data_IF_632006256693
#
_entry.id   IF_632006256693
#
_cell.length_a   1.000
_cell.length_b   1.000
_cell.length_c   1.000
_cell.angle_alpha   90.00
_cell.angle_beta   90.00
_cell.angle_gamma   90.00
#
_symmetry.space_group_name_H-M   'P 1'
#
loop_
_entity.id
_entity.type
_entity.pdbx_description
1 polymer ?
#
# COMPACT_ATOMS: atom_id res chain seq x y z
N UNK A 1 -46.46 1.81 37.88
CA UNK A 1 -46.34 2.40 38.78
C UNK A 1 -45.37 4.11 38.76
N UNK A 2 -45.92 4.91 38.76
CA UNK A 2 -45.30 6.34 38.58
C UNK A 2 -44.71 7.03 39.39
N UNK A 3 -43.49 7.42 39.06
CA UNK A 3 -43.14 8.49 40.07
C UNK A 3 -42.82 9.66 39.20
N UNK A 4 -43.05 10.51 39.14
CA UNK A 4 -42.84 12.19 38.81
C UNK A 4 -42.44 12.82 40.17
N UNK A 5 -41.11 13.22 40.20
CA UNK A 5 -40.94 14.62 40.97
C UNK A 5 -40.53 15.83 39.77
N UNK A 6 -40.84 16.76 40.37
CA UNK A 6 -40.76 18.35 39.40
C UNK A 6 -40.09 19.22 40.05
N UNK A 7 -39.30 20.31 39.75
CA UNK A 7 -38.98 21.61 39.91
C UNK A 7 -38.41 22.03 41.29
N UNK A 8 -37.41 23.05 41.08
CA UNK A 8 -37.53 24.37 41.67
C UNK A 8 -36.51 25.05 41.08
N UNK A 9 -37.49 26.54 40.47
CA UNK A 9 -36.85 27.55 40.20
C UNK A 9 -36.42 28.16 41.52
N UNK A 10 -34.97 29.14 41.03
CA UNK A 10 -35.01 30.50 41.89
C UNK A 10 -34.52 31.39 40.99
N UNK A 11 -34.95 32.39 40.64
CA UNK A 11 -34.49 33.51 40.25
C UNK A 11 -34.61 34.75 41.32
N UNK A 12 -33.78 35.86 41.40
CA UNK A 12 -33.78 37.38 42.19
C UNK A 12 -32.09 37.58 41.81
N UNK A 13 -31.84 38.85 41.23
CA UNK A 13 -32.41 40.26 40.92
C UNK A 13 -31.41 41.25 41.21
N UNK A 14 -31.80 42.23 40.41
CA UNK A 14 -31.37 43.38 40.37
C UNK A 14 -30.70 44.33 41.36
N UNK A 15 -29.47 45.40 41.34
CA UNK A 15 -29.21 46.22 42.02
C UNK A 15 -28.36 47.06 41.51
N UNK A 16 -28.87 48.55 40.66
CA UNK A 16 -27.42 49.17 40.20
C UNK A 16 -27.25 50.47 41.38
N UNK A 17 -26.09 50.98 40.94
CA UNK A 17 -25.57 52.38 41.20
C UNK A 17 -24.14 52.49 41.67
N UNK A 18 -23.20 52.78 40.87
CA UNK A 18 -22.82 54.32 40.35
C UNK A 18 -21.90 55.41 41.35
N UNK A 19 -21.28 55.39 40.67
CA UNK A 19 -19.90 56.54 41.46
C UNK A 19 -18.66 56.45 42.31
N UNK A 20 -17.36 57.16 42.09
CA UNK A 20 -16.67 58.02 41.02
C UNK A 20 -15.28 57.44 41.19
N UNK A 21 -14.66 57.86 40.02
CA UNK A 21 -13.58 58.68 40.28
C UNK A 21 -11.97 57.94 41.01
N UNK A 22 -11.09 57.81 40.23
CA UNK A 22 -9.50 58.60 40.33
C UNK A 22 -8.53 57.44 39.18
N UNK A 23 -7.94 58.19 38.59
CA UNK A 23 -6.96 58.36 38.42
C UNK A 23 -5.48 57.53 38.29
N UNK A 24 -4.84 56.79 37.48
CA UNK A 24 -3.76 56.86 37.65
C UNK A 24 -2.73 55.29 36.62
N UNK A 25 -1.92 55.74 35.42
CA UNK A 25 -1.06 54.83 35.43
C UNK A 25 -1.52 53.47 34.15
N UNK A 26 -1.04 54.24 32.99
CA UNK A 26 -0.69 52.90 31.98
C UNK A 26 0.25 51.97 31.92
N UNK A 27 -0.57 50.71 31.67
CA UNK A 27 0.36 49.45 31.55
C UNK A 27 -0.60 49.30 30.43
N UNK A 28 0.12 49.34 29.08
CA UNK A 28 -0.01 49.04 27.70
C UNK A 28 0.26 47.02 27.90
N UNK A 29 -1.25 46.68 27.64
CA UNK A 29 -1.41 45.12 27.20
C UNK A 29 -0.94 44.62 26.33
N UNK A 30 0.27 43.93 25.68
CA UNK A 30 0.51 43.82 24.50
C UNK A 30 -1.06 43.05 23.69
N UNK A 31 -1.93 43.47 22.79
CA UNK A 31 -2.34 42.96 21.72
C UNK A 31 -1.97 41.75 21.40
N UNK A 32 -1.91 40.72 21.70
CA UNK A 32 -1.28 39.41 21.26
C UNK A 32 -2.47 39.47 19.69
N UNK A 33 -2.64 39.86 18.56
CA UNK A 33 -3.00 40.09 17.87
C UNK A 33 -2.64 37.79 17.43
N UNK A 34 -3.77 36.98 17.66
CA UNK A 34 -3.52 35.97 17.36
C UNK A 34 -4.25 35.91 15.99
N UNK A 35 -2.87 36.12 14.77
CA UNK A 35 -3.02 35.61 13.59
C UNK A 35 -3.77 34.07 13.42
N UNK A 36 -5.31 34.49 12.94
CA UNK A 36 -5.72 33.06 12.66
C UNK A 36 -5.38 33.21 11.11
N UNK A 37 -4.70 32.25 10.71
CA UNK A 37 -4.04 31.29 9.87
C UNK A 37 -5.64 31.10 9.36
N UNK A 38 -6.15 31.49 8.35
CA UNK A 38 -6.86 30.92 7.43
C UNK A 38 -6.68 30.08 6.78
N UNK A 39 -7.17 28.71 7.46
CA UNK A 39 -6.81 27.44 7.18
C UNK A 39 -7.15 27.27 5.92
N UNK A 40 -6.92 27.23 5.32
CA UNK A 40 -7.34 26.78 3.32
C UNK A 40 -8.08 25.52 3.59
N UNK A 41 -9.28 25.50 3.70
CA UNK A 41 -10.10 24.03 3.61
C UNK A 41 -10.03 23.97 2.29
N UNK A 42 -9.52 22.57 1.91
CA UNK A 42 -9.34 22.02 0.89
C UNK A 42 -9.61 20.27 1.21
N UNK A 43 -10.15 19.18 0.06
CA UNK A 43 -10.33 17.97 0.07
C UNK A 43 -9.46 17.14 -0.66
N UNK A 44 -9.12 15.91 0.04
CA UNK A 44 -8.58 15.08 -1.00
C UNK A 44 -9.80 13.52 -0.98
N UNK A 45 -9.98 13.59 -2.42
CA UNK A 45 -10.85 12.20 -2.86
C UNK A 45 -10.17 11.01 -2.48
N UNK A 46 -10.30 9.74 -1.94
CA UNK A 46 -10.02 8.56 -2.13
C UNK A 46 -10.81 7.57 -2.58
N UNK A 47 -10.49 6.77 -4.06
CA UNK A 47 -11.40 5.64 -4.39
C UNK A 47 -10.98 4.68 -4.03
N UNK A 48 -11.64 3.81 -3.51
CA UNK A 48 -11.04 2.21 -3.18
C UNK A 48 -11.78 0.93 -4.13
N UNK A 49 -11.74 0.01 -4.09
CA UNK A 49 -12.29 -1.36 -4.24
C UNK A 49 -13.58 -1.06 -2.70
N UNK A 50 -14.51 -2.18 -2.79
CA UNK A 50 -15.32 -2.68 -0.92
C UNK A 50 -13.90 -3.33 -0.06
N UNK A 51 -14.54 -3.22 0.80
CA UNK A 51 -13.77 -4.23 1.69
C UNK A 51 -13.88 -5.48 1.50
N UNK A 52 -14.82 -5.73 0.95
CA UNK A 52 -15.00 -7.35 0.44
C UNK A 52 -14.38 -7.74 -0.54
N UNK A 53 -13.63 -6.47 -1.43
CA UNK A 53 -12.81 -6.57 -3.19
C UNK A 53 -11.62 -6.59 -2.57
N UNK A 54 -10.94 -5.66 -1.76
CA UNK A 54 -9.47 -5.25 -1.22
C UNK A 54 -9.85 -4.82 -0.02
N UNK A 55 -9.46 -5.83 0.70
CA UNK A 55 -9.35 -4.88 2.68
C UNK A 55 -8.41 -4.40 2.47
N UNK A 56 -7.22 -4.54 2.28
CA UNK A 56 -6.03 -3.90 2.54
C UNK A 56 -6.20 -2.25 1.63
N UNK A 57 -6.39 -2.21 0.42
CA UNK A 57 -6.63 -0.82 0.27
C UNK A 57 -7.54 -0.25 1.03
N UNK A 58 -8.92 -0.82 1.01
CA UNK A 58 -10.04 -0.23 1.62
C UNK A 58 -9.78 0.21 2.82
N UNK A 59 -9.08 -0.33 4.08
CA UNK A 59 -8.24 0.58 5.47
C UNK A 59 -7.45 1.14 4.92
N UNK A 60 -6.42 0.90 4.14
CA UNK A 60 -5.95 2.55 4.28
C UNK A 60 -6.21 3.69 3.74
N UNK A 61 -6.97 3.62 3.04
CA UNK A 61 -8.76 4.90 2.95
C UNK A 61 -8.96 5.17 3.93
N UNK A 62 -9.56 4.34 5.27
CA UNK A 62 -10.28 4.60 6.38
C UNK A 62 -9.29 5.38 7.43
N UNK A 63 -8.17 4.51 7.51
CA UNK A 63 -6.89 5.00 8.26
C UNK A 63 -6.85 6.53 7.51
N UNK A 64 -6.55 6.75 6.47
CA UNK A 64 -6.63 8.27 6.12
C UNK A 64 -7.69 8.89 6.10
N UNK A 65 -8.65 9.06 6.42
CA UNK A 65 -10.21 9.61 6.57
C UNK A 65 -9.99 9.30 8.29
N UNK A 66 -9.37 8.52 9.33
CA UNK A 66 -9.30 8.70 10.47
C UNK A 66 -8.30 9.79 10.93
N UNK A 67 -6.78 9.82 10.13
CA UNK A 67 -5.89 10.67 10.37
C UNK A 67 -6.34 11.81 10.05
N UNK A 68 -7.08 12.20 8.97
CA UNK A 68 -7.22 13.72 8.81
C UNK A 68 -9.18 13.87 8.41
N UNK A 69 -10.03 13.55 9.42
CA UNK A 69 -11.01 13.43 9.31
C UNK A 69 -11.72 14.93 8.21
N UNK A 70 -11.45 16.25 8.40
CA UNK A 70 -11.84 17.25 7.72
C UNK A 70 -11.49 17.33 6.17
N UNK A 71 -10.41 16.49 5.86
CA UNK A 71 -9.67 16.82 4.53
C UNK A 71 -9.87 15.46 3.62
N UNK A 72 -9.29 14.40 4.17
CA UNK A 72 -10.07 13.26 3.53
C UNK A 72 -11.48 12.73 3.44
N UNK A 73 -11.70 12.63 2.15
CA UNK A 73 -13.10 11.54 1.73
C UNK A 73 -12.89 10.41 0.97
N UNK A 74 -13.56 9.31 1.49
CA UNK A 74 -13.33 8.01 0.79
C UNK A 74 -14.35 7.65 0.06
N UNK A 75 -14.61 7.05 -1.18
CA UNK A 75 -15.50 6.48 -1.28
C UNK A 75 -15.06 5.01 -2.59
N UNK A 76 -16.12 4.34 -2.49
CA UNK A 76 -15.88 2.79 -3.32
C UNK A 76 -16.29 2.65 -4.28
N UNK A 77 -15.61 2.27 -5.06
CA UNK A 77 -16.14 1.21 -6.59
C UNK A 77 -17.38 0.54 -6.44
N UNK A 78 -18.68 0.49 -7.26
CA UNK A 78 -19.18 -1.08 -7.17
C UNK A 78 -18.28 -2.17 -7.28
N UNK A 79 -18.96 -3.20 -6.06
CA UNK A 79 -18.24 -4.07 -5.59
C UNK A 79 -18.54 -4.98 -7.04
N UNK A 80 -18.87 -4.97 -8.13
CA UNK A 80 -18.86 -5.59 -9.45
C UNK A 80 -18.99 -4.57 -10.74
N UNK A 81 -17.63 -3.92 -10.08
CA UNK A 81 -17.10 -2.90 -11.11
C UNK A 81 -16.95 -3.45 -12.27
N UNK A 82 -16.20 -4.08 -13.00
CA UNK A 82 -16.42 -5.51 -14.46
C UNK A 82 -17.93 -5.45 -14.84
N UNK A 83 -19.29 -4.88 -14.45
CA UNK A 83 -20.75 -5.27 -15.09
C UNK A 83 -20.90 -3.16 -14.46
N UNK A 84 -20.19 -2.77 -14.05
CA UNK A 84 -20.85 -1.82 -13.65
C UNK A 84 -20.22 -0.55 -13.51
N UNK A 85 -19.02 -0.37 -14.72
CA UNK A 85 -18.36 0.56 -14.96
C UNK A 85 -18.40 1.70 -15.30
N UNK A 86 -19.39 2.57 -15.38
CA UNK A 86 -20.03 3.73 -15.61
C UNK A 86 -20.36 4.41 -14.24
N UNK A 87 -21.33 3.18 -13.41
CA UNK A 87 -21.04 4.00 -12.60
C UNK A 87 -20.16 4.14 -11.72
N UNK A 88 -18.63 3.23 -11.42
CA UNK A 88 -17.86 3.63 -10.83
C UNK A 88 -17.11 4.99 -11.61
N UNK A 89 -16.96 5.19 -12.69
CA UNK A 89 -16.83 6.22 -13.58
C UNK A 89 -17.46 7.26 -12.50
N UNK A 90 -18.86 7.38 -13.19
CA UNK A 90 -19.82 8.78 -12.36
C UNK A 90 -19.03 8.78 -10.93
N UNK A 91 -19.45 7.78 -10.00
CA UNK A 91 -18.96 8.40 -8.91
C UNK A 91 -17.25 8.95 -8.59
N UNK A 92 -16.57 8.88 -9.46
CA UNK A 92 -14.95 9.41 -8.94
C UNK A 92 -15.45 10.57 -9.68
N UNK A 93 -15.56 11.21 -10.95
CA UNK A 93 -16.20 12.31 -11.75
C UNK A 93 -16.89 13.00 -10.41
N UNK A 94 -18.24 12.75 -9.99
CA UNK A 94 -18.27 13.29 -9.02
C UNK A 94 -17.66 14.07 -7.67
N UNK A 95 -16.52 13.55 -7.89
CA UNK A 95 -15.65 13.80 -6.56
C UNK A 95 -15.33 15.63 -6.83
N UNK A 96 -15.13 15.84 -8.12
CA UNK A 96 -14.95 17.05 -8.65
C UNK A 96 -16.37 18.66 -8.72
N UNK A 97 -17.17 17.78 -8.34
CA UNK A 97 -18.58 18.79 -8.07
C UNK A 97 -18.27 19.52 -6.42
N UNK A 98 -17.55 19.13 -5.58
CA UNK A 98 -16.54 19.58 -4.33
C UNK A 98 -15.92 21.03 -4.71
N UNK A 99 -16.45 22.07 -4.22
CA UNK A 99 -15.38 23.39 -5.01
C UNK A 99 -14.04 23.38 -4.09
N UNK A 100 -14.41 22.20 -2.92
CA UNK A 100 -13.12 22.35 -2.18
C UNK A 100 -11.78 21.25 -2.65
N UNK A 101 -12.36 20.15 -3.42
CA UNK A 101 -11.58 19.23 -3.89
C UNK A 101 -10.12 19.40 -4.67
N UNK A 102 -9.10 19.48 -3.84
CA UNK A 102 -7.60 19.96 -4.89
C UNK A 102 -7.32 18.01 -5.10
N UNK A 103 -7.65 17.41 -4.63
CA UNK A 103 -7.29 15.68 -5.37
C UNK A 103 -7.99 14.79 -5.53
N UNK A 104 -8.10 13.76 -6.46
CA UNK A 104 -8.34 12.72 -6.46
C UNK A 104 -7.42 11.65 -7.02
N UNK A 105 -7.38 10.41 -5.43
CA UNK A 105 -6.82 9.54 -6.18
C UNK A 105 -7.51 8.69 -6.04
N UNK A 106 -7.26 7.38 -7.32
CA UNK A 106 -7.83 6.16 -7.32
C UNK A 106 -6.88 5.09 -7.43
N UNK A 107 -7.23 3.96 -6.28
CA UNK A 107 -6.66 3.07 -6.22
C UNK A 107 -7.39 1.35 -6.51
N UNK A 108 -7.32 0.58 -7.08
CA UNK A 108 -8.06 -0.49 -7.62
C UNK A 108 -7.26 -1.27 -8.19
N UNK A 109 -6.35 -1.45 -8.94
CA UNK A 109 -5.45 -2.41 -9.44
C UNK A 109 -6.62 -3.19 -10.60
N UNK A 110 -7.47 -2.53 -10.91
CA UNK A 110 -8.09 -2.73 -12.40
C UNK A 110 -7.80 -1.52 -13.91
N UNK A 111 -8.19 -1.78 -14.50
CA UNK A 111 -8.17 -1.31 -16.15
C UNK A 111 -9.43 -0.56 -16.32
N UNK A 112 -9.84 0.58 -17.36
CA UNK A 112 -10.96 1.24 -17.40
C UNK A 112 -11.18 2.33 -16.70
N UNK A 113 -10.57 2.86 -15.66
CA UNK A 113 -10.50 4.15 -14.82
C UNK A 113 -10.32 5.33 -15.04
N UNK A 114 -9.63 5.20 -16.81
CA UNK A 114 -8.72 6.59 -16.93
C UNK A 114 -9.93 7.11 -17.43
N UNK A 115 -10.93 6.88 -18.16
CA UNK A 115 -11.73 7.73 -18.60
C UNK A 115 -12.27 9.06 -17.31
N UNK A 116 -12.35 8.74 -16.28
CA UNK A 116 -12.97 9.36 -15.27
C UNK A 116 -12.37 10.54 -14.99
N UNK A 117 -10.94 10.23 -14.89
CA UNK A 117 -9.45 10.90 -14.83
C UNK A 117 -9.77 12.00 -15.54
N UNK A 118 -9.85 11.89 -16.63
CA UNK A 118 -10.02 12.84 -18.15
C UNK A 118 -10.98 13.37 -17.73
N UNK A 119 -12.18 12.80 -17.48
CA UNK A 119 -13.69 13.92 -17.70
C UNK A 119 -12.88 14.86 -16.11
N UNK A 120 -12.50 15.08 -14.98
CA UNK A 120 -12.43 15.56 -13.78
C UNK A 120 -11.28 16.64 -14.27
N UNK A 121 -10.05 16.27 -15.68
CA UNK A 121 -9.28 17.32 -15.74
C UNK A 121 -9.70 17.85 -17.03
N UNK A 122 -11.15 17.72 -17.37
CA UNK A 122 -11.90 18.20 -18.32
C UNK A 122 -12.03 19.85 -17.29
N UNK A 123 -13.00 18.78 -16.42
CA UNK A 123 -13.90 20.10 -16.06
C UNK A 123 -13.13 20.93 -14.89
N UNK A 124 -12.03 20.05 -14.41
CA UNK A 124 -11.39 21.10 -12.93
C UNK A 124 -9.64 21.03 -13.31
N UNK A 125 -9.07 21.17 -14.24
CA UNK A 125 -7.83 21.32 -14.29
C UNK A 125 -6.87 21.56 -13.37
N UNK A 126 -7.84 22.28 -12.11
CA UNK A 126 -6.95 22.39 -10.77
C UNK A 126 -6.97 21.24 -9.83
N UNK A 127 -7.69 20.40 -10.20
CA UNK A 127 -7.40 18.87 -9.04
C UNK A 127 -6.44 18.26 -9.66
N UNK A 128 -5.58 18.01 -8.78
CA UNK A 128 -4.69 17.17 -8.67
C UNK A 128 -5.28 15.63 -8.82
N UNK A 129 -4.84 15.17 -9.81
CA UNK A 129 -5.62 13.49 -10.12
C UNK A 129 -4.34 12.57 -10.25
N UNK A 130 -4.84 11.45 -9.38
CA UNK A 130 -3.51 10.18 -9.12
C UNK A 130 -3.77 8.76 -9.13
N UNK A 131 -3.31 8.30 -9.24
CA UNK A 131 -3.69 6.80 -9.55
C UNK A 131 -2.77 5.77 -8.45
N UNK A 132 -3.30 4.95 -7.76
CA UNK A 132 -2.14 4.60 -6.75
C UNK A 132 -3.03 3.00 -6.63
N UNK A 133 -2.58 1.72 -7.37
CA UNK A 133 -2.53 1.97 -8.59
C UNK A 133 -3.70 1.76 -9.44
N UNK A 134 -3.69 1.95 -10.81
CA UNK A 134 -4.87 1.32 -11.97
C UNK A 134 -4.04 0.91 -13.11
N UNK A 135 -4.80 -0.17 -14.09
CA UNK A 135 -4.24 -0.93 -14.63
C UNK A 135 -4.68 -0.44 -16.45
N UNK A 136 -5.04 1.10 -16.39
CA UNK A 136 -4.85 1.54 -18.09
C UNK A 136 -3.40 1.50 -18.51
N UNK A 137 -3.66 2.01 -20.03
CA UNK A 137 -2.49 1.86 -20.67
C UNK A 137 -1.96 3.52 -20.18
N UNK A 138 -0.41 2.74 -19.90
CA UNK A 138 0.47 3.83 -19.01
C UNK A 138 1.29 5.22 -19.52
N UNK A 139 0.94 4.84 -21.45
CA UNK A 139 1.38 6.68 -22.04
C UNK A 139 -0.07 7.31 -22.13
N UNK A 140 -1.38 6.31 -22.23
CA UNK A 140 -2.34 7.52 -21.66
C UNK A 140 -2.88 7.70 -20.17
N UNK A 141 -1.99 6.95 -19.08
CA UNK A 141 -2.50 7.33 -17.91
C UNK A 141 -1.16 8.69 -18.00
N UNK A 142 -0.07 8.52 -18.40
CA UNK A 142 1.06 9.65 -18.36
C UNK A 142 0.56 11.26 -18.70
N UNK A 143 -0.52 11.09 -19.92
CA UNK A 143 -0.80 12.32 -20.32
C UNK A 143 -1.80 12.75 -19.46
N UNK A 144 -2.72 12.08 -19.01
CA UNK A 144 -3.84 12.77 -18.68
C UNK A 144 -4.05 12.65 -16.95
N UNK A 145 -2.75 12.19 -16.05
CA UNK A 145 -3.16 11.93 -14.94
C UNK A 145 -1.93 12.53 -14.26
N UNK A 146 -1.20 13.51 -13.39
CA UNK A 146 -0.54 14.20 -13.01
C UNK A 146 0.12 13.68 -12.51
N UNK A 147 0.31 11.98 -11.42
CA UNK A 147 1.00 11.54 -10.21
C UNK A 147 0.25 9.94 -10.69
N UNK A 148 1.19 8.97 -11.36
CA UNK A 148 0.87 7.72 -11.73
C UNK A 148 2.35 6.70 -10.45
N UNK A 149 1.44 6.06 -9.26
CA UNK A 149 2.34 5.44 -8.60
C UNK A 149 1.89 3.76 -8.88
N UNK A 150 2.91 2.93 -9.00
CA UNK A 150 2.84 1.38 -8.56
C UNK A 150 4.05 0.65 -8.11
N UNK A 151 4.23 -0.72 -8.09
CA UNK A 151 5.26 -1.41 -7.97
C UNK A 151 5.79 -1.70 -9.25
N UNK A 152 7.38 -1.77 -9.07
CA UNK A 152 8.12 -2.49 -10.24
C UNK A 152 8.30 -4.12 -10.21
N UNK A 153 6.86 -3.93 -10.82
CA UNK A 153 6.70 -5.79 -11.00
C UNK A 153 7.98 -5.99 -11.17
N UNK A 154 8.69 -5.70 -12.74
CA UNK A 154 9.55 -5.95 -13.40
C UNK A 154 11.23 -6.18 -12.80
N UNK A 155 11.24 -5.31 -12.28
CA UNK A 155 12.60 -5.31 -11.93
C UNK A 155 12.77 -6.02 -10.48
N UNK A 156 11.69 -5.91 -9.65
CA UNK A 156 11.45 -7.11 -8.75
C UNK A 156 12.18 -8.24 -9.40
N UNK A 157 11.85 -8.76 -9.87
CA UNK A 157 12.88 -9.91 -10.67
C UNK A 157 14.15 -9.89 -10.07
N UNK A 158 14.70 -8.63 -10.92
CA UNK A 158 16.56 -8.64 -10.38
C UNK A 158 16.77 -8.97 -9.04
N UNK A 159 15.75 -7.93 -8.09
CA UNK A 159 16.23 -7.49 -6.79
C UNK A 159 15.92 -8.94 -5.81
N UNK A 160 14.61 -9.48 -6.37
CA UNK A 160 14.58 -11.03 -5.30
C UNK A 160 15.83 -11.44 -5.86
N UNK A 161 16.82 -11.91 -7.32
CA UNK A 161 17.47 -13.07 -7.51
C UNK A 161 19.18 -12.15 -6.67
N UNK A 162 19.04 -11.13 -6.69
CA UNK A 162 20.15 -10.70 -6.07
C UNK A 162 19.91 -10.84 -4.48
N UNK A 163 18.64 -10.42 -3.51
CA UNK A 163 18.62 -10.83 -2.40
C UNK A 163 18.93 -12.65 -1.84
N UNK A 164 18.13 -12.92 -3.25
CA UNK A 164 18.24 -14.24 -2.78
C UNK A 164 19.86 -14.78 -2.68
N UNK A 165 20.54 -14.58 -3.58
CA UNK A 165 22.29 -14.42 -3.81
C UNK A 165 22.88 -13.65 -2.43
N UNK A 166 22.51 -12.80 -1.91
CA UNK A 166 22.73 -12.21 -0.40
C UNK A 166 22.42 -12.77 0.71
N UNK A 167 21.07 -13.67 0.65
CA UNK A 167 20.94 -14.64 1.48
C UNK A 167 21.51 -15.80 1.62
N UNK A 168 22.60 -16.63 0.60
CA UNK A 168 23.12 -17.74 0.22
C UNK A 168 22.52 -18.86 -0.65
N UNK A 169 21.43 -18.36 -1.28
CA UNK A 169 20.78 -19.03 -2.26
C UNK A 169 22.06 -19.44 -3.50
N UNK A 170 22.15 -20.83 -3.78
CA UNK A 170 22.74 -21.26 -4.92
C UNK A 170 21.62 -21.66 -6.33
N UNK A 171 20.64 -21.84 -5.56
CA UNK A 171 19.38 -21.98 -6.67
C UNK A 171 18.51 -21.58 -5.99
N UNK A 172 17.62 -20.93 -7.12
CA UNK A 172 16.29 -20.53 -7.39
C UNK A 172 15.61 -21.63 -8.26
N UNK A 173 14.16 -21.56 -7.35
CA UNK A 173 13.01 -22.37 -7.98
C UNK A 173 11.81 -21.09 -8.33
N UNK A 174 11.34 -21.43 -9.54
CA UNK A 174 10.21 -20.55 -9.58
C UNK A 174 9.17 -21.06 -10.32
N UNK A 175 8.09 -21.21 -9.13
CA UNK A 175 6.60 -21.93 -9.35
C UNK A 175 5.81 -21.03 -9.90
N UNK A 176 5.10 -21.72 -11.00
CA UNK A 176 4.22 -20.57 -11.78
C UNK A 176 3.17 -21.91 -12.53
N UNK A 177 2.44 -21.05 -13.10
CA UNK A 177 1.28 -22.07 -13.70
C UNK A 177 0.45 -21.14 -15.21
N UNK A 178 0.32 -21.42 -15.62
CA UNK A 178 -0.44 -21.40 -17.19
C UNK A 178 -0.74 -20.17 -17.69
N UNK A 179 -1.97 -19.48 -16.75
CA UNK A 179 -2.49 -18.35 -16.45
C UNK A 179 -1.84 -17.27 -16.12
N UNK A 180 -0.74 -17.60 -15.05
CA UNK A 180 0.14 -16.25 -15.29
C UNK A 180 1.14 -16.27 -15.63
N UNK A 181 2.00 -17.35 -16.68
CA UNK A 181 2.60 -17.32 -17.45
C UNK A 181 2.17 -16.70 -18.84
N UNK A 182 1.04 -16.40 -19.05
CA UNK A 182 0.00 -15.70 -19.86
C UNK A 182 0.28 -14.07 -20.20
N UNK A 183 0.78 -13.39 -18.71
CA UNK A 183 0.69 -12.20 -18.41
C UNK A 183 2.56 -11.81 -19.17
N UNK A 184 2.41 -10.70 -19.65
CA UNK A 184 3.38 -10.29 -20.06
C UNK A 184 4.25 -9.79 -18.98
N UNK A 185 3.94 -8.91 -17.60
CA UNK A 185 4.66 -8.57 -16.78
C UNK A 185 5.06 -9.81 -15.54
N UNK A 186 4.57 -11.07 -15.50
CA UNK A 186 4.64 -12.15 -14.71
C UNK A 186 5.99 -12.56 -15.98
N UNK A 187 5.95 -12.76 -17.14
CA UNK A 187 6.80 -13.13 -17.81
C UNK A 187 7.83 -12.73 -18.00
N UNK A 188 7.82 -10.92 -18.03
CA UNK A 188 9.17 -10.62 -17.56
C UNK A 188 9.89 -10.13 -16.81
N UNK A 189 8.96 -10.21 -15.23
CA UNK A 189 9.31 -10.24 -14.12
C UNK A 189 10.63 -11.96 -14.07
N UNK A 190 9.88 -12.93 -14.42
CA UNK A 190 10.89 -14.17 -14.38
C UNK A 190 11.91 -13.90 -15.31
N UNK A 191 12.01 -13.23 -16.60
CA UNK A 191 13.34 -13.62 -17.78
C UNK A 191 14.15 -12.77 -16.87
N UNK A 192 13.51 -11.00 -15.54
CA UNK A 192 14.98 -10.62 -15.19
C UNK A 192 15.32 -11.09 -13.95
N UNK A 193 14.32 -12.29 -13.35
CA UNK A 193 15.20 -12.91 -12.47
C UNK A 193 15.81 -13.58 -12.77
N UNK A 194 15.68 -14.85 -13.71
CA UNK A 194 16.88 -15.81 -14.94
C UNK A 194 17.85 -15.36 -15.11
N UNK A 195 17.83 -14.12 -15.94
CA UNK A 195 18.98 -13.22 -16.23
C UNK A 195 19.90 -13.18 -14.91
N UNK A 196 19.46 -12.21 -13.80
CA UNK A 196 20.02 -12.14 -12.52
C UNK A 196 20.63 -13.42 -12.22
N UNK A 197 20.11 -14.49 -11.87
CA UNK A 197 20.15 -15.41 -11.38
C UNK A 197 21.48 -16.53 -11.96
N UNK A 198 21.77 -16.37 -13.06
CA UNK A 198 22.61 -16.96 -13.91
C UNK A 198 23.83 -16.11 -14.13
N UNK A 199 23.60 -14.40 -14.25
CA UNK A 199 24.82 -13.59 -14.09
C UNK A 199 25.50 -13.87 -12.48
N UNK A 200 24.83 -14.10 -11.15
CA UNK A 200 25.21 -14.45 -10.39
C UNK A 200 25.77 -15.97 -10.11
N UNK A 201 25.86 -16.95 -11.09
CA UNK A 201 26.10 -17.86 -10.95
C UNK A 201 24.82 -18.93 -10.50
N UNK A 202 23.97 -18.96 -9.82
CA UNK A 202 23.06 -19.39 -9.67
C UNK A 202 22.02 -20.43 -10.39
N UNK A 203 21.78 -21.83 -10.00
CA UNK A 203 20.77 -22.22 -10.97
C UNK A 203 19.36 -21.65 -10.54
N UNK A 204 18.76 -21.49 -11.95
CA UNK A 204 17.39 -21.51 -11.94
C UNK A 204 16.66 -22.47 -12.68
N UNK A 205 15.46 -22.94 -12.06
CA UNK A 205 14.52 -23.99 -12.36
C UNK A 205 13.23 -23.25 -12.38
N UNK A 206 12.66 -23.72 -13.21
CA UNK A 206 11.20 -23.74 -13.50
C UNK A 206 10.27 -24.47 -13.21
N UNK A 207 9.29 -24.22 -12.55
CA UNK A 207 8.73 -25.40 -11.90
C UNK A 207 7.17 -25.05 -12.24
N UNK A 208 6.25 -25.87 -13.22
CA UNK A 208 4.59 -25.51 -13.31
C UNK A 208 3.63 -26.58 -12.37
N UNK A 209 3.25 -25.45 -11.90
CA UNK A 209 2.15 -26.26 -11.00
C UNK A 209 0.77 -26.28 -11.64
N UNK A 210 -0.29 -26.95 -11.29
CA UNK A 210 -1.51 -26.74 -11.65
C UNK A 210 -2.22 -25.74 -11.34
N UNK A 211 -3.30 -25.26 -12.55
CA UNK A 211 -3.77 -23.38 -12.40
C UNK A 211 -4.70 -23.31 -11.28
N UNK A 212 -4.23 -22.37 -10.57
CA UNK A 212 -5.66 -22.16 -9.35
C UNK A 212 -6.65 -21.20 -9.91
N UNK A 213 -6.53 -21.00 -10.80
CA UNK A 213 -7.35 -20.37 -11.33
C UNK A 213 -8.04 -21.60 -12.44
N UNK A 214 -8.23 -22.36 -12.61
CA UNK A 214 -9.06 -23.59 -13.14
C UNK A 214 -9.27 -24.65 -12.44
N UNK A 215 -9.86 -25.75 -13.11
CA UNK A 215 -10.12 -27.22 -12.73
C UNK A 215 -10.56 -27.24 -10.63
N UNK A 216 -9.84 -28.05 -10.09
CA UNK A 216 -9.45 -27.92 -8.61
C UNK A 216 -9.29 -26.78 -8.02
N UNK A 217 -8.85 -25.83 -8.54
CA UNK A 217 -8.49 -24.73 -8.02
C UNK A 217 -7.23 -24.60 -6.93
N UNK A 218 -7.54 -23.35 -6.06
CA UNK A 218 -5.89 -23.43 -5.15
C UNK A 218 -5.16 -24.78 -4.36
N UNK A 219 -6.35 -25.85 -4.05
CA UNK A 219 -6.12 -26.93 -3.63
C UNK A 219 -5.04 -27.86 -4.24
N UNK A 220 -5.46 -27.86 -5.51
CA UNK A 220 -4.74 -28.57 -6.02
C UNK A 220 -3.27 -27.99 -6.27
N UNK A 221 -2.92 -26.83 -6.76
CA UNK A 221 -1.87 -26.14 -6.77
C UNK A 221 -0.99 -26.26 -5.66
N UNK A 222 -1.81 -26.18 -4.27
CA UNK A 222 -0.98 -26.39 -2.72
C UNK A 222 -0.44 -28.12 -2.80
N UNK A 223 -1.68 -28.79 -2.80
CA UNK A 223 -1.16 -30.30 -2.83
C UNK A 223 0.16 -30.65 -3.93
N UNK A 224 0.28 -29.95 -4.77
CA UNK A 224 1.33 -30.28 -5.34
C UNK A 224 2.93 -29.56 -5.25
N UNK A 225 2.60 -28.36 -4.45
CA UNK A 225 3.42 -27.56 -3.50
C UNK A 225 4.34 -28.53 -3.00
N UNK A 226 3.49 -29.07 -1.53
CA UNK A 226 3.51 -29.92 -0.20
C UNK A 226 4.44 -31.52 -0.82
N UNK A 227 4.33 -31.79 -2.05
CA UNK A 227 4.71 -33.41 -2.78
C UNK A 227 5.70 -32.61 -3.87
N UNK A 228 6.27 -31.65 -4.40
CA UNK A 228 7.47 -30.96 -5.24
C UNK A 228 8.39 -30.23 -4.25
N UNK A 229 8.31 -29.80 -3.58
CA UNK A 229 9.63 -29.00 -2.35
C UNK A 229 10.32 -30.12 -1.92
N UNK A 230 9.62 -30.71 -1.16
CA UNK A 230 10.34 -31.87 -0.44
C UNK A 230 11.72 -32.42 -1.34
N UNK A 231 10.91 -32.83 -3.15
CA UNK A 231 11.70 -33.23 -3.69
C UNK A 231 12.60 -32.70 -4.16
N UNK A 232 12.46 -30.92 -4.46
CA UNK A 232 12.87 -30.23 -4.98
C UNK A 232 14.72 -29.89 -4.37
N UNK A 233 13.96 -29.43 -2.72
CA UNK A 233 15.31 -29.22 -1.71
C UNK A 233 15.86 -30.93 -1.40
N UNK A 234 16.10 -31.75 -1.72
CA UNK A 234 16.64 -33.05 -1.42
C UNK A 234 17.82 -33.16 -2.63
N UNK A 235 17.29 -32.61 -4.19
CA UNK A 235 18.45 -32.26 -4.96
C UNK A 235 18.47 -31.07 -4.97
N UNK A 236 18.76 -29.75 -4.37
CA UNK A 236 19.36 -28.74 -4.75
C UNK A 236 20.14 -28.24 -3.87
N UNK A 237 19.41 -29.04 -2.10
CA UNK A 237 19.67 -28.26 -0.88
C UNK A 237 19.26 -26.97 -0.51
N UNK A 238 19.37 -26.91 0.73
CA UNK A 238 19.16 -25.79 1.16
C UNK A 238 19.02 -24.63 1.09
N UNK A 239 20.38 -24.43 0.50
CA UNK A 239 20.61 -23.09 0.00
C UNK A 239 20.04 -22.95 -1.23
N UNK A 240 18.55 -23.26 -1.13
CA UNK A 240 18.20 -23.10 -1.90
C UNK A 240 16.63 -21.89 -1.95
N UNK A 241 16.67 -20.77 -2.81
CA UNK A 241 15.36 -19.64 -2.87
C UNK A 241 13.91 -20.04 -3.60
N UNK A 242 13.27 -20.51 -3.06
CA UNK A 242 11.66 -20.77 -3.19
C UNK A 242 11.08 -19.43 -3.70
N UNK A 243 10.70 -19.01 -5.11
CA UNK A 243 9.38 -17.59 -5.30
C UNK A 243 7.99 -18.79 -6.20
N UNK A 244 6.91 -18.22 -5.80
CA UNK A 244 5.83 -18.54 -6.00
C UNK A 244 5.21 -17.50 -6.71
N UNK A 245 4.77 -17.51 -7.88
CA UNK A 245 3.97 -16.17 -8.37
C UNK A 245 2.59 -15.87 -7.98
N UNK A 246 1.61 -16.46 -6.88
CA UNK A 246 0.79 -16.93 -6.32
C UNK A 246 0.43 -16.62 -4.90
N UNK A 247 -0.26 -16.33 -4.35
CA UNK A 247 -0.54 -15.31 -3.01
C UNK A 247 -0.89 -16.90 -1.89
N UNK A 248 -1.64 -17.40 -2.38
CA UNK A 248 -2.04 -19.21 -2.44
C UNK A 248 -0.71 -20.29 -2.25
N UNK A 249 0.20 -19.71 -3.16
CA UNK A 249 1.28 -20.68 -2.51
C UNK A 249 2.10 -20.26 -1.48
N UNK A 250 2.26 -19.29 -0.79
CA UNK A 250 3.06 -18.93 0.08
C UNK A 250 2.91 -19.17 1.82
N UNK A 251 1.12 -20.22 1.78
CA UNK A 251 0.86 -21.07 3.07
C UNK A 251 1.88 -22.19 2.85
N UNK A 252 1.92 -22.84 1.50
CA UNK A 252 2.52 -23.83 1.95
C UNK A 252 4.16 -23.37 1.64
N UNK A 253 4.86 -22.45 0.85
CA UNK A 253 6.14 -21.92 0.43
C UNK A 253 6.94 -21.89 2.19
N UNK A 254 6.27 -21.24 2.95
CA UNK A 254 6.60 -20.53 4.31
C UNK A 254 6.61 -21.98 5.40
N UNK A 255 5.17 -23.07 4.82
CA UNK A 255 5.17 -23.75 6.03
C UNK A 255 6.71 -25.09 5.47
N UNK A 256 6.70 -25.12 4.42
CA UNK A 256 7.94 -26.42 4.09
C UNK A 256 9.27 -25.69 4.72
N UNK A 257 9.28 -23.76 4.10
CA UNK A 257 11.03 -23.43 4.62
C UNK A 257 10.94 -24.08 6.26
N UNK A 258 9.71 -23.55 7.00
CA UNK A 258 10.46 -23.84 8.66
C UNK A 258 10.60 -25.01 8.80
N UNK A 259 10.12 -26.50 8.03
CA UNK A 259 10.47 -27.78 8.17
C UNK A 259 11.73 -27.80 7.58
N UNK A 260 12.13 -27.48 5.67
CA UNK A 260 13.55 -28.11 5.53
C UNK A 260 14.67 -27.04 5.23
N UNK A 261 14.66 -25.84 6.20
CA UNK A 261 15.45 -24.56 6.36
C UNK A 261 15.59 -24.26 4.62
N UNK A 262 15.10 -23.92 3.88
CA UNK A 262 15.46 -23.04 2.52
C UNK A 262 14.99 -21.87 2.76
N UNK A 263 15.67 -20.91 1.81
CA UNK A 263 15.07 -19.48 1.49
C UNK A 263 13.68 -19.31 0.76
N UNK A 264 13.40 -18.29 1.83
CA UNK A 264 12.36 -17.05 0.82
C UNK A 264 12.69 -15.60 1.17
N UNK A 265 13.45 -15.10 -0.26
CA UNK A 265 13.69 -13.93 -0.13
C UNK A 265 12.93 -12.67 -0.25
N UNK A 266 11.90 -13.47 -0.83
CA UNK A 266 10.97 -12.25 -1.06
C UNK A 266 9.29 -13.12 -1.51
N UNK A 267 8.20 -12.57 -1.44
CA UNK A 267 6.47 -13.10 -1.43
C UNK A 267 6.18 -12.62 -3.05
N UNK A 268 5.42 -12.91 -3.34
CA UNK A 268 4.94 -12.71 -4.91
C UNK A 268 4.56 -11.05 -4.48
N UNK A 269 3.43 -10.95 -3.63
CA UNK A 269 3.11 -9.46 -3.38
C UNK A 269 3.60 -9.61 -1.13
N UNK A 270 4.83 -8.97 -1.74
CA UNK A 270 5.39 -9.10 -0.48
C UNK A 270 5.39 -7.76 0.83
N UNK A 271 4.39 -8.48 1.94
CA UNK A 271 3.98 -8.42 2.88
C UNK A 271 4.12 -8.93 4.42
N UNK A 272 4.30 -8.50 5.62
CA UNK A 272 4.44 -9.25 7.01
C UNK A 272 3.12 -9.85 6.91
N UNK A 273 1.76 -9.61 6.48
CA UNK A 273 0.09 -9.77 6.88
C UNK A 273 0.16 -11.00 6.13
N UNK A 274 0.73 -11.71 4.96
CA UNK A 274 0.20 -12.82 4.08
C UNK A 274 0.87 -14.15 4.26
N UNK A 275 0.62 -15.11 4.87
CA UNK A 275 0.97 -16.46 5.03
C UNK A 275 1.36 -16.29 6.17
N UNK A 276 2.41 -15.63 6.89
CA UNK A 276 3.40 -15.36 8.39
C UNK A 276 2.49 -15.34 9.55
N UNK A 277 1.26 -14.68 9.99
CA UNK A 277 0.41 -14.83 10.82
C UNK A 277 0.25 -16.22 11.02
N UNK A 278 -0.71 -16.88 10.26
CA UNK A 278 -1.15 -17.74 9.90
C UNK A 278 -0.27 -19.27 10.36
N UNK A 279 0.77 -19.12 9.47
CA UNK A 279 1.66 -20.38 9.10
C UNK A 279 2.40 -20.67 10.68
N UNK A 280 2.90 -19.29 10.68
CA UNK A 280 3.61 -19.14 12.13
C UNK A 280 2.99 -19.33 13.73
N UNK A 281 1.69 -18.91 13.35
CA UNK A 281 0.85 -18.94 14.95
C UNK A 281 0.55 -17.62 15.50
N UNK A 282 0.77 -16.51 14.95
CA UNK A 282 1.27 -15.25 15.74
C UNK A 282 0.09 -15.05 16.32
N UNK A 283 0.14 -14.59 17.71
CA UNK A 283 -1.16 -14.73 18.06
C UNK A 283 -1.50 -12.58 18.15
N UNK A 284 -2.12 -12.77 17.02
CA UNK A 284 -2.86 -11.02 17.03
C UNK A 284 -4.10 -10.22 17.39
N UNK A 285 -4.15 -9.56 18.13
CA UNK A 285 -5.18 -9.20 18.70
C UNK A 285 -5.38 -7.59 17.67
N UNK A 286 -6.85 -7.52 17.61
CA UNK A 286 -7.50 -6.56 16.83
C UNK A 286 -7.40 -5.04 17.07
N UNK A 287 -6.61 -5.01 18.28
CA UNK A 287 -5.08 -3.75 18.36
C UNK A 287 -4.23 -4.06 17.45
N UNK A 288 -3.62 -5.18 17.04
CA UNK A 288 -2.44 -5.49 16.69
C UNK A 288 -2.88 -5.41 14.71
N UNK A 289 -3.93 -5.14 14.79
CA UNK A 289 -3.97 -5.02 12.96
C UNK A 289 -3.47 -3.69 12.80
N UNK A 290 -2.59 -3.54 11.48
CA UNK A 290 -2.10 -2.44 11.04
C UNK A 290 -0.49 -2.37 11.61
N UNK A 291 -0.08 -2.95 13.33
CA UNK A 291 0.93 -2.67 13.81
C UNK A 291 2.23 -3.47 13.01
N UNK A 292 2.57 -2.78 12.03
CA UNK A 292 3.50 -3.69 11.43
C UNK A 292 4.99 -3.79 11.79
N UNK A 293 5.31 -3.34 12.48
CA UNK A 293 6.67 -3.23 13.25
C UNK A 293 6.53 -4.58 14.16
N UNK A 294 5.46 -4.67 14.77
CA UNK A 294 5.06 -5.80 15.91
C UNK A 294 4.84 -6.97 15.05
N UNK A 295 3.89 -7.13 14.08
CA UNK A 295 3.94 -8.04 13.15
C UNK A 295 5.85 -8.91 13.19
N UNK A 296 6.22 -7.72 12.36
CA UNK A 296 7.48 -8.21 11.75
C UNK A 296 8.37 -8.53 13.02
N UNK A 297 8.60 -8.20 13.99
CA UNK A 297 9.22 -8.22 15.29
C UNK A 297 8.99 -9.56 15.99
N UNK A 298 7.76 -10.12 15.71
CA UNK A 298 6.85 -11.34 15.78
C UNK A 298 7.53 -12.54 14.98
N UNK A 299 7.48 -12.13 13.67
CA UNK A 299 8.13 -13.11 12.95
C UNK A 299 9.03 -13.22 13.03
N UNK A 300 10.28 -12.32 13.04
CA UNK A 300 11.69 -12.64 13.50
C UNK A 300 12.03 -13.56 14.86
N UNK A 301 11.25 -13.46 15.57
CA UNK A 301 10.99 -13.85 16.98
C UNK A 301 10.18 -15.68 16.26
N UNK A 302 9.69 -15.98 15.60
CA UNK A 302 9.44 -17.06 15.19
C UNK A 302 10.47 -17.98 14.22
N UNK A 303 11.17 -16.73 13.67
CA UNK A 303 12.04 -17.47 12.53
C UNK A 303 13.28 -17.98 13.12
N UNK A 304 13.84 -17.20 14.60
CA UNK A 304 14.53 -17.31 15.30
C UNK A 304 14.20 -18.99 16.21
N UNK A 305 13.42 -18.96 16.70
CA UNK A 305 12.95 -19.99 17.12
C UNK A 305 12.76 -20.95 16.23
N UNK A 306 12.71 -21.15 14.97
CA UNK A 306 12.71 -22.17 13.68
C UNK A 306 14.10 -22.01 13.66
N UNK A 307 15.18 -21.65 13.69
CA UNK A 307 16.40 -21.86 13.02
C UNK A 307 16.49 -21.30 11.53
N UNK A 308 15.56 -19.99 11.43
CA UNK A 308 15.64 -19.45 9.99
C UNK A 308 16.22 -18.17 10.20
N UNK A 309 16.44 -17.46 10.92
CA UNK A 309 17.17 -16.12 11.10
C UNK A 309 17.94 -16.05 10.13
N UNK A 310 17.78 -14.72 9.63
CA UNK A 310 18.01 -14.58 8.03
C UNK A 310 17.73 -15.20 6.87
N UNK A 311 16.91 -16.18 6.82
CA UNK A 311 16.45 -17.28 5.57
C UNK A 311 14.90 -16.90 5.29
N UNK A 312 14.31 -16.04 5.87
CA UNK A 312 13.36 -15.59 5.67
C UNK A 312 13.37 -13.69 5.45
N UNK A 313 12.93 -13.27 4.55
CA UNK A 313 12.72 -11.72 4.43
C UNK A 313 11.21 -11.18 3.81
N UNK A 314 11.09 -10.21 3.74
CA UNK A 314 10.10 -9.29 2.81
C UNK A 314 9.88 -7.70 2.66
N UNK A 315 9.18 -7.23 2.40
CA UNK A 315 8.84 -5.97 2.92
C UNK A 315 8.13 -5.30 4.35
N UNK A 316 8.85 -4.09 4.77
CA UNK A 316 8.40 -4.28 6.03
C UNK A 316 6.98 -3.64 6.19
N UNK A 317 6.17 -3.34 5.18
CA UNK A 317 4.58 -3.14 5.05
C UNK A 317 3.65 -3.70 4.00
N UNK A 318 2.74 -4.13 4.01
CA UNK A 318 1.79 -4.51 2.45
C UNK A 318 2.27 -2.96 1.55
N UNK A 319 2.41 -3.38 0.43
CA UNK A 319 2.41 -2.11 -0.61
C UNK A 319 1.27 -2.11 -0.87
N UNK A 320 0.09 -2.19 -0.60
CA UNK A 320 -1.19 -2.50 -1.20
C UNK A 320 -1.81 -1.63 0.33
N UNK A 321 -1.19 -1.02 1.08
CA UNK A 321 -1.92 -0.14 2.53
C UNK A 321 -0.55 1.17 2.41
N UNK A 322 0.72 0.76 1.95
CA UNK A 322 1.69 1.98 1.57
C UNK A 322 0.99 2.87 0.52
N UNK A 323 1.00 2.11 -0.62
CA UNK A 323 0.99 3.11 -2.12
C UNK A 323 -0.24 4.26 -1.93
N UNK A 324 -1.34 3.59 -1.39
CA UNK A 324 -2.97 4.49 -0.74
C UNK A 324 -2.67 5.41 0.09
N UNK A 325 -1.75 5.19 0.89
CA UNK A 325 -1.37 5.85 2.11
C UNK A 325 -0.44 6.75 1.53
N UNK A 326 0.63 6.58 1.01
CA UNK A 326 2.12 7.74 0.46
C UNK A 326 0.93 8.02 -0.65
N UNK A 327 -0.07 7.83 -1.60
CA UNK A 327 -0.25 8.86 -2.47
C UNK A 327 -1.60 9.55 -1.60
N UNK A 328 -2.19 9.46 -0.57
CA UNK A 328 -2.95 10.77 -0.04
C UNK A 328 -1.97 12.04 0.26
N UNK A 329 -0.57 11.22 1.26
CA UNK A 329 0.22 12.34 1.87
C UNK A 329 1.05 13.15 0.97
N UNK A 330 1.19 12.49 -0.30
CA UNK A 330 2.21 13.06 -1.46
C UNK A 330 1.01 14.22 -2.15
N UNK A 331 -0.37 13.90 -1.74
CA UNK A 331 -1.54 15.09 -2.48
C UNK A 331 -0.94 15.83 -1.65
N UNK A 332 -1.23 15.87 -0.17
CA UNK A 332 -1.35 16.76 0.80
C UNK A 332 0.01 17.47 0.83
N UNK A 333 1.25 16.70 0.42
CA UNK A 333 2.25 17.43 0.48
C UNK A 333 2.57 18.47 -0.86
N UNK A 334 2.08 18.10 -1.76
CA UNK A 334 1.66 19.07 -3.09
C UNK A 334 0.66 20.15 -3.38
N UNK A 335 -0.22 20.12 -2.21
CA UNK A 335 -1.22 21.04 -2.22
C UNK A 335 -0.71 22.46 -1.39
N UNK A 336 -0.41 21.67 0.25
CA UNK A 336 0.59 22.69 0.75
C UNK A 336 1.84 23.23 1.01
N UNK A 337 2.46 22.58 -0.12
CA UNK A 337 3.86 23.27 -0.53
C UNK A 337 4.32 23.19 -1.80
N UNK A 338 3.71 24.08 -2.59
CA UNK A 338 3.72 24.41 -4.26
C UNK A 338 5.67 24.34 -4.63
N UNK A 339 6.50 24.53 -3.94
CA UNK A 339 7.61 24.23 -4.16
C UNK A 339 8.08 22.79 -4.42
N UNK A 340 7.92 22.06 -4.18
CA UNK A 340 8.07 20.46 -3.89
C UNK A 340 7.49 19.89 -5.03
N UNK A 341 8.87 19.72 -5.68
CA UNK A 341 9.35 19.09 -6.59
C UNK A 341 8.92 17.13 -6.76
N UNK A 342 8.04 17.36 -7.05
CA UNK A 342 7.15 15.51 -6.96
C UNK A 342 8.12 14.50 -7.98
N UNK A 343 8.57 15.48 -9.26
CA UNK A 343 9.30 14.69 -9.95
C UNK A 343 10.82 14.09 -9.78
N UNK A 344 11.17 14.73 -8.85
CA UNK A 344 12.41 14.28 -8.48
C UNK A 344 12.83 13.10 -7.94
N UNK A 345 13.02 12.12 -8.19
CA UNK A 345 13.10 10.40 -7.21
C UNK A 345 13.58 11.01 -6.15
N UNK A 346 14.17 11.65 -5.60
CA UNK A 346 15.63 11.72 -4.09
C UNK A 346 14.13 12.22 -3.45
N UNK A 347 13.49 13.31 -3.66
CA UNK A 347 12.56 13.79 -2.70
C UNK A 347 11.33 12.73 -2.74
N UNK A 348 10.98 12.23 -3.52
CA UNK A 348 9.72 10.67 -3.24
C UNK A 348 10.21 10.26 -2.17
N UNK A 349 11.67 9.50 -2.27
CA UNK A 349 12.56 8.75 -1.66
C UNK A 349 12.69 9.09 0.33
N UNK A 350 13.25 10.58 0.02
CA UNK A 350 13.34 11.49 1.14
C UNK A 350 11.73 11.04 1.82
N UNK A 351 10.76 12.15 1.28
CA UNK A 351 9.00 11.93 1.84
C UNK A 351 9.07 10.29 1.91
N UNK A 352 8.78 9.55 1.59
CA UNK A 352 8.84 8.34 2.24
C UNK A 352 9.55 8.02 3.52
N UNK A 353 11.05 8.19 3.77
CA UNK A 353 11.39 7.60 4.84
C UNK A 353 10.54 8.78 6.06
N UNK A 354 10.60 10.38 5.84
CA UNK A 354 10.12 10.91 6.61
C UNK A 354 8.92 11.11 7.10
N UNK A 355 8.09 10.20 6.19
CA UNK A 355 6.65 10.26 6.70
C UNK A 355 6.31 9.07 6.92
N UNK A 356 6.92 7.97 6.84
CA UNK A 356 6.14 6.37 6.75
C UNK A 356 7.24 5.75 7.58
N UNK A 357 9.17 6.02 7.07
CA UNK A 357 10.35 5.59 7.66
C UNK A 357 10.49 4.03 6.91
N UNK A 358 10.00 4.33 6.41
CA UNK A 358 9.78 3.14 4.67
C UNK A 358 11.00 3.82 3.72
N UNK A 359 12.20 2.94 4.06
CA UNK A 359 12.61 3.45 2.09
C UNK A 359 12.81 2.50 1.56
N UNK A 360 11.95 3.12 0.59
CA UNK A 360 11.64 3.14 -1.02
C UNK A 360 12.21 3.62 -1.92
N UNK A 361 13.03 3.13 -3.34
CA UNK A 361 13.21 3.41 -4.15
C UNK A 361 12.07 3.44 -5.14
N UNK A 362 12.55 4.63 -5.86
CA UNK A 362 11.28 5.02 -7.18
C UNK A 362 12.07 5.48 -8.32
N UNK A 363 11.72 4.83 -9.14
CA UNK A 363 11.89 5.39 -10.51
C UNK A 363 10.50 5.52 -11.35
N UNK A 364 11.13 6.14 -12.74
CA UNK A 364 10.18 6.08 -13.77
C UNK A 364 10.17 5.06 -14.58
N UNK A 365 8.54 4.43 -15.07
CA UNK A 365 8.26 3.22 -15.23
C UNK A 365 8.83 3.29 -16.67
N UNK A 366 9.04 4.20 -17.06
CA UNK A 366 10.13 4.11 -18.74
C UNK A 366 10.36 5.57 -19.18
N UNK A 367 11.81 6.05 -19.48
CA UNK A 367 12.32 7.45 -19.28
C UNK A 367 11.39 8.47 -19.48
N UNK A 368 10.24 8.34 -20.61
CA UNK A 368 9.81 9.32 -21.25
C UNK A 368 8.52 9.60 -20.65
N UNK A 369 8.61 9.02 -19.55
CA UNK A 369 7.05 9.28 -18.47
C UNK A 369 7.49 9.68 -17.07
N UNK A 370 7.97 11.14 -17.13
CA UNK A 370 8.52 11.50 -15.49
C UNK A 370 7.11 11.88 -14.75
N UNK A 371 5.77 11.20 -14.54
CA UNK A 371 5.28 11.40 -13.90
C UNK A 371 5.16 10.02 -13.80
N UNK A 372 4.98 8.65 -14.29
CA UNK A 372 4.23 7.53 -13.55
C UNK A 372 6.01 7.18 -12.82
N UNK A 373 5.75 6.83 -11.63
CA UNK A 373 6.62 6.65 -10.29
C UNK A 373 6.53 4.92 -10.26
N UNK A 374 7.32 4.07 -10.04
CA UNK A 374 7.34 2.84 -10.01
C UNK A 374 8.32 2.78 -8.61
N UNK A 375 8.10 1.86 -7.54
CA UNK A 375 8.79 1.80 -6.62
C UNK A 375 8.55 0.42 -5.86
N UNK A 376 10.09 0.06 -5.22
CA UNK A 376 10.40 -1.25 -4.59
C UNK A 376 10.84 -0.48 -3.25
N UNK A 377 10.41 -1.33 -2.39
CA UNK A 377 11.32 -1.39 -0.92
C UNK A 377 12.21 -1.79 -0.52
N UNK A 378 13.03 -1.25 0.47
CA UNK A 378 13.89 -2.14 1.10
C UNK A 378 13.17 -3.22 1.62
N UNK A 379 13.55 -4.77 1.65
CA UNK A 379 13.11 -5.41 2.14
C UNK A 379 14.03 -5.95 3.54
N UNK A 380 13.16 -6.56 4.72
CA UNK A 380 13.85 -6.69 5.70
C UNK A 380 14.22 -7.90 5.88
N UNK A 381 15.06 -8.60 7.07
CA UNK A 381 15.33 -9.77 7.25
C UNK A 381 14.75 -10.91 8.39
N UNK A 382 14.25 -11.65 8.22
CA UNK A 382 13.60 -11.99 9.87
C UNK A 382 14.87 -13.29 10.48
#
# INVERSE_FOLDING_TARGET
MLLVFALAFSIVGCGAKAEESSEGSGATEPVVTETQETATSYKIGIVTPTLSTSEDEYRAAENMVAKYPDIVKHITLPENFSTEIETGLSQITSLADDPEMKAVIVVSGQAGLLPALQKIEEKRPDIITMTAPIWDDPELMSKYIDVCIDTDWVRRGETIARKAHDMGAKTIIHYSFPTHMAKEVIVARRDQMKATAEELGMTFVEVTTPDPQTGNGPAAMQQFLREDIPRQIEKYGVDTNIFGTNCPMYDVIIDEALKLKFIVAEQCCPTPTQAYPTVMNLELSEEDAGNFDKINQMISEKAAEADMTGRLSGWPVPVTVYVPEYAVELAKKMIEDESFDYKNLDNLKAFSEETFGVSAEFNTLKPELDNYFVLIMESIFY
#
